data_IF_739388413688
#
_entry.id   IF_739388413688
#
_cell.length_a   1.000
_cell.length_b   1.000
_cell.length_c   1.000
_cell.angle_alpha   90.00
_cell.angle_beta   90.00
_cell.angle_gamma   90.00
#
_symmetry.space_group_name_H-M   'P 1'
#
loop_
_entity.id
_entity.type
_entity.pdbx_description
1 polymer ?
#
# COMPACT_ATOMS: atom_id res chain seq x y z
N UNK A 1 25.68 28.17 -46.78
CA UNK A 1 24.98 28.37 -47.44
C UNK A 1 25.01 30.25 -47.48
N UNK A 2 25.08 30.37 -49.11
CA UNK A 2 25.82 31.79 -49.27
C UNK A 2 24.60 32.81 -49.06
N UNK A 3 24.94 34.03 -48.66
CA UNK A 3 24.17 35.18 -48.10
C UNK A 3 23.73 36.22 -49.48
N UNK A 4 24.34 35.80 -50.21
CA UNK A 4 24.39 36.78 -51.65
C UNK A 4 23.18 35.74 -52.68
N UNK A 5 23.00 34.67 -52.68
CA UNK A 5 22.29 33.69 -53.24
C UNK A 5 20.90 33.93 -52.72
N UNK A 6 20.98 34.10 -51.37
CA UNK A 6 19.56 34.59 -51.13
C UNK A 6 18.93 35.93 -51.03
N UNK A 7 20.36 36.86 -51.11
CA UNK A 7 19.44 38.16 -51.16
C UNK A 7 19.28 38.28 -52.89
N UNK A 8 19.68 37.83 -53.73
CA UNK A 8 19.08 37.34 -55.17
C UNK A 8 18.18 36.99 -55.86
N UNK A 9 18.11 35.71 -54.68
CA UNK A 9 16.07 35.14 -54.69
C UNK A 9 15.39 36.02 -54.19
N UNK A 10 15.64 37.19 -52.92
CA UNK A 10 14.83 38.05 -52.63
C UNK A 10 14.64 39.07 -53.37
N UNK A 11 15.76 39.81 -54.22
CA UNK A 11 15.02 40.92 -55.15
C UNK A 11 14.17 40.05 -56.51
N UNK A 12 14.89 38.66 -57.04
CA UNK A 12 13.97 38.61 -57.94
C UNK A 12 12.33 37.93 -57.62
N UNK A 13 12.27 37.50 -56.43
CA UNK A 13 10.67 37.06 -55.76
C UNK A 13 9.97 38.28 -55.47
N UNK A 14 10.75 39.72 -55.27
CA UNK A 14 10.26 41.08 -55.20
C UNK A 14 9.58 41.61 -56.15
N UNK A 15 10.28 41.54 -57.68
CA UNK A 15 10.14 41.74 -59.14
C UNK A 15 8.60 41.24 -59.05
N UNK A 16 8.85 39.81 -59.27
CA UNK A 16 7.45 38.59 -59.76
C UNK A 16 6.42 39.05 -58.75
N UNK A 17 6.88 39.38 -57.37
CA UNK A 17 5.53 39.84 -56.96
C UNK A 17 4.54 41.47 -57.31
N UNK A 18 5.68 42.34 -57.90
CA UNK A 18 5.08 43.35 -58.36
C UNK A 18 4.50 43.22 -59.84
N UNK A 19 4.99 42.37 -60.77
CA UNK A 19 5.03 42.64 -61.84
C UNK A 19 3.54 40.93 -62.32
N UNK A 20 3.07 40.44 -61.05
CA UNK A 20 2.13 39.25 -61.53
C UNK A 20 1.09 38.86 -60.55
N UNK A 21 -0.57 39.60 -61.41
CA UNK A 21 -1.45 39.69 -60.62
C UNK A 21 -2.03 38.37 -59.63
N UNK A 22 -2.02 37.37 -60.52
CA UNK A 22 -1.74 35.86 -59.66
C UNK A 22 -0.63 35.53 -58.78
N UNK A 23 -0.23 35.63 -58.31
CA UNK A 23 1.08 35.81 -57.25
C UNK A 23 0.90 36.37 -55.93
N UNK A 24 0.03 37.54 -56.41
CA UNK A 24 -0.56 38.60 -55.44
C UNK A 24 -1.72 37.68 -54.63
N UNK A 25 -2.53 37.33 -55.69
CA UNK A 25 -3.64 36.34 -55.43
C UNK A 25 -3.68 35.11 -54.70
N UNK A 26 -2.59 34.59 -55.34
CA UNK A 26 -2.05 32.99 -54.64
C UNK A 26 -1.69 33.52 -52.77
N UNK A 27 -0.77 34.71 -53.13
CA UNK A 27 -0.44 34.79 -51.57
C UNK A 27 -1.55 35.11 -50.56
N UNK A 28 -2.63 36.26 -51.30
CA UNK A 28 -4.23 36.59 -50.24
C UNK A 28 -4.46 35.37 -49.99
N UNK A 29 -4.64 34.12 -50.96
CA UNK A 29 -5.63 32.93 -50.42
C UNK A 29 -4.50 32.20 -49.98
N UNK A 30 -3.12 32.27 -49.66
CA UNK A 30 -2.99 31.34 -48.54
C UNK A 30 -2.68 32.07 -47.42
N UNK A 31 -2.65 33.68 -47.28
CA UNK A 31 -2.56 34.29 -45.74
C UNK A 31 -4.42 34.17 -45.36
N UNK A 32 -4.85 34.44 -46.34
CA UNK A 32 -6.77 33.21 -45.63
C UNK A 32 -6.10 32.54 -45.09
N UNK A 33 -6.10 30.90 -46.17
CA UNK A 33 -6.19 29.66 -45.44
C UNK A 33 -5.51 29.62 -44.02
N UNK A 34 -4.02 30.40 -43.93
CA UNK A 34 -3.26 30.55 -42.21
C UNK A 34 -4.73 31.11 -40.97
N UNK A 35 -4.59 32.55 -41.55
CA UNK A 35 -5.84 32.88 -40.73
C UNK A 35 -7.25 31.96 -40.22
N UNK A 36 -7.58 31.27 -41.50
CA UNK A 36 -8.54 30.43 -40.95
C UNK A 36 -8.41 28.84 -39.92
N UNK A 37 -7.32 28.35 -40.60
CA UNK A 37 -6.29 27.38 -39.87
C UNK A 37 -6.49 27.85 -38.05
N UNK A 38 -5.38 29.05 -37.95
CA UNK A 38 -4.80 29.55 -36.89
C UNK A 38 -6.53 29.89 -36.28
N UNK A 39 -8.08 30.43 -36.82
CA UNK A 39 -9.19 30.40 -36.14
C UNK A 39 -9.66 29.10 -35.77
N UNK A 40 -9.69 28.02 -36.85
CA UNK A 40 -9.84 26.85 -36.21
C UNK A 40 -9.24 26.17 -34.64
N UNK A 41 -7.84 26.18 -34.92
CA UNK A 41 -7.04 25.84 -34.09
C UNK A 41 -7.25 26.50 -32.42
N UNK A 42 -7.61 28.00 -32.62
CA UNK A 42 -8.27 28.99 -31.47
C UNK A 42 -9.64 28.09 -30.81
N UNK A 43 -10.65 27.61 -32.08
CA UNK A 43 -11.94 26.89 -31.48
C UNK A 43 -11.57 25.92 -30.54
N UNK A 44 -10.74 24.52 -31.19
CA UNK A 44 -10.20 23.62 -30.44
C UNK A 44 -9.41 23.54 -29.29
N UNK A 45 -8.60 24.64 -29.18
CA UNK A 45 -8.01 24.75 -27.50
C UNK A 45 -8.93 25.70 -26.87
N UNK A 46 -10.02 26.27 -27.18
CA UNK A 46 -10.75 26.90 -26.45
C UNK A 46 -11.89 25.71 -25.68
N UNK A 47 -12.56 24.95 -26.70
CA UNK A 47 -13.33 23.94 -26.29
C UNK A 47 -12.52 22.85 -25.77
N UNK A 48 -10.69 22.44 -25.98
CA UNK A 48 -10.22 21.48 -24.48
C UNK A 48 -10.20 22.29 -23.84
N UNK A 49 -10.11 23.36 -23.19
CA UNK A 49 -10.12 24.32 -21.88
C UNK A 49 -11.29 23.98 -21.02
N UNK A 50 -12.20 24.21 -21.80
CA UNK A 50 -13.42 24.29 -21.38
C UNK A 50 -13.94 22.96 -21.08
N UNK A 51 -13.98 21.62 -21.66
CA UNK A 51 -13.45 20.01 -20.94
C UNK A 51 -12.97 20.37 -20.04
N UNK A 52 -11.94 20.38 -19.41
CA UNK A 52 -11.08 20.14 -18.92
C UNK A 52 -11.86 21.11 -17.74
N UNK A 53 -12.16 22.27 -17.82
CA UNK A 53 -12.88 23.22 -16.41
C UNK A 53 -14.01 22.38 -16.13
N UNK A 54 -14.81 22.03 -16.99
CA UNK A 54 -15.71 21.18 -16.89
C UNK A 54 -15.64 20.05 -15.96
N UNK A 55 -14.54 18.92 -16.20
CA UNK A 55 -14.24 17.77 -15.50
C UNK A 55 -13.65 18.16 -14.07
N UNK A 56 -13.00 18.81 -14.18
CA UNK A 56 -12.46 19.52 -12.63
C UNK A 56 -13.63 20.07 -12.30
N UNK A 57 -14.35 20.67 -12.56
CA UNK A 57 -15.98 21.22 -11.51
C UNK A 57 -16.83 19.86 -11.01
N UNK A 58 -16.78 18.58 -11.82
CA UNK A 58 -17.23 17.82 -11.28
C UNK A 58 -16.45 16.93 -10.79
N UNK A 59 -15.20 17.20 -10.70
CA UNK A 59 -14.72 16.29 -9.32
C UNK A 59 -14.26 17.07 -8.60
N UNK A 60 -14.30 18.51 -8.53
CA UNK A 60 -14.29 19.59 -7.18
C UNK A 60 -15.92 18.76 -6.43
N UNK A 61 -16.82 19.22 -7.13
CA UNK A 61 -17.90 18.90 -6.83
C UNK A 61 -18.37 17.40 -6.09
N UNK A 62 -18.06 16.60 -6.60
CA UNK A 62 -17.57 15.32 -5.69
C UNK A 62 -17.19 14.89 -4.59
N UNK A 63 -15.97 15.69 -4.80
CA UNK A 63 -14.75 15.93 -3.46
C UNK A 63 -16.29 16.70 -2.62
N UNK A 64 -16.68 17.66 -2.65
CA UNK A 64 -17.27 19.02 -1.68
C UNK A 64 -18.76 17.69 -1.06
N UNK A 65 -19.25 16.93 -2.11
CA UNK A 65 -20.13 15.72 -1.63
C UNK A 65 -19.91 15.40 -0.67
N UNK A 66 -18.28 14.32 -0.93
CA UNK A 66 -17.78 13.58 0.25
C UNK A 66 -17.33 14.28 1.58
N UNK A 67 -16.96 15.47 1.13
CA UNK A 67 -16.35 16.54 2.41
C UNK A 67 -17.63 16.82 3.03
N UNK A 68 -18.66 16.79 2.55
CA UNK A 68 -20.60 17.38 3.35
C UNK A 68 -20.66 15.75 4.11
N UNK A 69 -20.70 14.67 3.82
CA UNK A 69 -21.08 13.56 4.33
C UNK A 69 -19.85 14.02 5.70
N UNK A 70 -20.24 14.36 6.69
CA UNK A 70 -19.69 14.77 8.21
C UNK A 70 -19.10 13.91 9.16
N UNK A 71 -19.19 12.76 8.16
CA UNK A 71 -18.89 11.32 9.41
C UNK A 71 -17.30 11.27 9.86
N UNK A 72 -16.59 12.14 8.51
CA UNK A 72 -15.26 11.95 8.12
C UNK A 72 -14.36 11.73 10.30
N UNK A 73 -14.60 13.16 10.64
CA UNK A 73 -13.89 12.94 11.79
C UNK A 73 -14.28 11.94 12.89
N UNK A 74 -15.71 11.38 12.69
CA UNK A 74 -15.96 10.42 13.79
C UNK A 74 -15.43 9.52 13.27
N UNK A 75 -15.63 8.54 12.23
CA UNK A 75 -14.54 7.49 11.73
C UNK A 75 -13.42 7.82 12.00
N UNK A 76 -12.38 8.77 11.57
CA UNK A 76 -10.99 8.92 12.38
C UNK A 76 -11.45 8.85 13.71
N UNK A 77 -12.00 9.32 14.59
CA UNK A 77 -11.61 8.88 15.79
C UNK A 77 -12.21 7.39 16.58
N UNK A 78 -12.82 6.71 15.67
CA UNK A 78 -13.15 5.41 15.97
C UNK A 78 -12.02 4.45 15.31
N UNK A 79 -11.75 4.97 14.36
CA UNK A 79 -10.37 4.10 13.58
C UNK A 79 -8.89 4.46 14.70
N UNK A 80 -9.14 5.86 15.15
CA UNK A 80 -7.81 6.02 16.07
C UNK A 80 -8.33 4.96 17.49
N UNK A 81 -9.78 5.02 17.97
CA UNK A 81 -9.54 4.24 19.41
C UNK A 81 -9.88 2.88 18.78
N UNK A 82 -10.20 1.90 17.80
CA UNK A 82 -9.52 0.70 17.31
C UNK A 82 -8.45 0.36 17.38
N UNK A 83 -7.47 1.64 16.75
CA UNK A 83 -5.96 1.61 17.05
C UNK A 83 -5.27 1.80 18.07
N UNK A 84 -5.86 2.35 19.13
CA UNK A 84 -5.45 2.05 20.56
C UNK A 84 -5.81 0.69 21.26
N UNK A 85 -7.23 0.20 21.02
CA UNK A 85 -7.38 -1.48 21.41
C UNK A 85 -6.82 -1.82 20.63
N UNK A 86 -6.16 -2.06 19.74
CA UNK A 86 -5.20 -2.77 18.81
C UNK A 86 -4.04 -2.60 19.09
N UNK A 87 -3.48 -1.94 19.91
CA UNK A 87 -1.68 -1.29 20.30
C UNK A 87 -1.75 -2.06 21.48
N UNK A 88 -3.09 -2.08 22.51
CA UNK A 88 -2.60 -2.63 23.92
C UNK A 88 -2.82 -4.20 23.66
N UNK A 89 -3.28 -5.05 22.62
CA UNK A 89 -3.14 -6.51 22.29
C UNK A 89 -2.04 -6.84 21.71
N UNK A 90 -0.75 -5.82 21.49
CA UNK A 90 0.57 -6.23 20.28
C UNK A 90 1.39 -6.59 21.92
N UNK A 91 2.24 -7.79 21.68
CA UNK A 91 3.53 -7.88 22.14
C UNK A 91 4.47 -6.77 21.62
N UNK A 92 4.76 -5.24 23.08
CA UNK A 92 5.56 -4.87 23.23
C UNK A 92 6.51 -4.47 23.82
N UNK A 93 8.19 -5.19 23.58
CA UNK A 93 8.64 -4.78 24.55
C UNK A 93 9.90 -4.09 23.99
N UNK A 94 10.64 -3.76 24.72
CA UNK A 94 11.47 -2.64 24.16
C UNK A 94 12.92 -3.40 23.43
N UNK A 95 12.91 -4.52 23.50
CA UNK A 95 13.24 -5.17 22.07
C UNK A 95 12.54 -6.34 21.30
N UNK A 96 12.75 -6.69 20.62
CA UNK A 96 12.45 -7.81 19.96
C UNK A 96 13.08 -9.00 20.38
N UNK A 97 14.42 -9.27 20.54
CA UNK A 97 14.40 -10.24 21.46
C UNK A 97 14.04 -10.87 22.73
N UNK A 98 13.82 -9.15 23.14
CA UNK A 98 12.82 -9.51 24.74
C UNK A 98 11.47 -10.02 25.19
N UNK A 99 10.89 -9.63 23.55
CA UNK A 99 9.73 -10.50 22.88
C UNK A 99 9.20 -11.69 22.87
N UNK A 100 10.58 -12.21 22.05
CA UNK A 100 10.99 -13.15 21.65
C UNK A 100 10.98 -14.18 22.96
N UNK A 101 12.35 -13.84 23.53
CA UNK A 101 12.32 -14.28 25.57
C UNK A 101 11.00 -14.39 25.71
N UNK A 102 10.06 -13.10 25.92
CA UNK A 102 8.94 -13.21 26.67
C UNK A 102 7.71 -14.35 26.20
N UNK A 103 7.76 -14.00 25.24
CA UNK A 103 6.59 -15.61 24.20
C UNK A 103 7.02 -17.02 24.40
N UNK A 104 8.31 -17.08 24.40
CA UNK A 104 8.81 -18.65 24.67
C UNK A 104 8.83 -19.29 26.41
N UNK A 105 8.94 -18.02 27.16
CA UNK A 105 8.99 -18.30 28.79
C UNK A 105 7.32 -18.49 28.67
N UNK A 106 6.31 -17.58 28.09
CA UNK A 106 5.06 -17.87 28.79
C UNK A 106 4.78 -19.24 27.87
N UNK A 107 5.29 -19.70 26.75
CA UNK A 107 4.86 -20.51 25.98
C UNK A 107 5.12 -21.90 27.16
N UNK A 108 6.55 -21.89 27.24
CA UNK A 108 7.00 -22.71 28.44
C UNK A 108 6.44 -22.88 29.65
N UNK A 109 6.32 -21.94 30.38
CA UNK A 109 5.74 -22.03 31.93
C UNK A 109 3.86 -22.69 31.46
N UNK A 110 3.38 -22.16 30.30
CA UNK A 110 2.11 -22.40 30.03
C UNK A 110 2.12 -23.88 30.21
N UNK A 111 2.56 -24.38 29.59
CA UNK A 111 2.59 -25.59 29.23
C UNK A 111 3.35 -26.94 30.12
N UNK A 112 3.69 -26.38 30.47
CA UNK A 112 4.58 -27.00 31.94
C UNK A 112 3.81 -26.68 33.72
N UNK A 113 2.67 -25.97 33.32
CA UNK A 113 1.36 -25.60 34.51
C UNK A 113 0.33 -26.28 34.01
N UNK A 114 0.43 -26.86 32.88
CA UNK A 114 -0.62 -27.81 32.18
C UNK A 114 0.06 -29.26 32.16
N UNK A 115 1.11 -29.52 32.77
CA UNK A 115 1.94 -31.21 32.79
C UNK A 115 1.94 -31.45 31.29
N UNK A 116 2.23 -30.64 30.47
CA UNK A 116 2.36 -31.02 28.81
C UNK A 116 3.72 -30.86 29.00
N UNK A 117 4.26 -32.13 28.12
CA UNK A 117 5.87 -32.34 27.93
C UNK A 117 6.42 -31.95 26.38
N UNK A 118 6.83 -30.57 26.77
CA UNK A 118 6.85 -29.81 25.03
C UNK A 118 8.68 -30.49 24.93
N UNK A 119 8.70 -31.07 23.44
CA UNK A 119 9.60 -31.54 22.77
C UNK A 119 10.68 -30.45 21.85
N UNK A 120 9.75 -29.89 21.57
CA UNK A 120 10.43 -28.65 20.76
C UNK A 120 9.87 -27.15 20.66
N UNK A 121 10.21 -25.88 20.91
CA UNK A 121 9.66 -24.78 20.87
C UNK A 121 10.93 -23.96 19.91
N UNK A 122 10.23 -23.93 18.72
CA UNK A 122 11.23 -22.89 18.20
C UNK A 122 10.72 -21.98 17.45
N UNK A 123 11.55 -20.22 17.98
CA UNK A 123 11.05 -19.07 17.26
C UNK A 123 11.57 -18.58 16.01
N UNK A 124 10.84 -18.07 15.27
CA UNK A 124 11.49 -18.25 13.72
C UNK A 124 11.23 -16.41 13.46
N UNK A 125 11.63 -15.52 13.30
CA UNK A 125 11.65 -14.20 12.87
C UNK A 125 10.75 -14.36 11.42
N UNK A 126 9.69 -14.03 11.32
CA UNK A 126 9.58 -13.96 9.81
C UNK A 126 10.16 -12.98 9.34
N UNK A 127 11.39 -13.11 8.56
CA UNK A 127 11.72 -12.07 7.51
C UNK A 127 10.63 -11.46 6.69
N UNK A 128 10.31 -10.23 6.10
CA UNK A 128 9.81 -9.61 5.76
C UNK A 128 9.70 -10.70 4.08
N UNK A 129 8.94 -11.44 3.93
CA UNK A 129 9.23 -12.15 3.27
C UNK A 129 9.22 -11.77 1.55
N UNK A 130 9.29 -12.14 0.54
CA UNK A 130 9.24 -11.50 -0.96
C UNK A 130 8.32 -11.40 -1.40
N UNK A 131 6.83 -12.05 -0.80
CA UNK A 131 5.87 -11.38 -1.35
C UNK A 131 5.11 -9.92 -0.08
N UNK A 132 5.19 -9.09 -0.58
CA UNK A 132 4.72 -7.81 0.42
C UNK A 132 3.41 -8.04 0.34
N UNK A 133 3.26 -8.33 1.54
CA UNK A 133 2.34 -8.23 2.68
C UNK A 133 1.94 -6.39 3.00
N UNK A 134 1.80 -6.02 1.95
CA UNK A 134 1.43 -4.61 1.59
C UNK A 134 0.28 -3.72 2.85
N UNK A 135 -0.06 -4.84 4.06
CA UNK A 135 -0.81 -4.58 5.03
C UNK A 135 -0.48 -4.41 6.42
N UNK A 136 1.00 -4.73 6.68
CA UNK A 136 1.21 -4.30 7.97
C UNK A 136 2.00 -2.91 8.08
N UNK A 137 1.18 -2.02 8.77
CA UNK A 137 1.58 -1.14 9.69
C UNK A 137 3.29 -0.51 9.93
N UNK A 138 3.97 0.43 9.66
CA UNK A 138 5.14 0.50 9.80
C UNK A 138 5.50 0.10 11.53
N UNK A 139 6.50 -0.63 11.82
CA UNK A 139 7.30 -0.29 12.90
C UNK A 139 6.27 -1.78 13.26
N UNK A 140 5.76 -2.47 13.20
CA UNK A 140 4.84 -4.27 13.69
C UNK A 140 5.82 -4.91 12.62
N UNK A 141 6.28 -5.94 13.77
CA UNK A 141 7.08 -7.34 12.83
C UNK A 141 5.93 -8.62 13.09
N UNK A 142 6.50 -9.75 12.57
CA UNK A 142 5.63 -11.12 12.54
C UNK A 142 6.82 -12.12 13.26
N UNK A 143 6.33 -12.57 14.32
CA UNK A 143 7.24 -13.65 15.02
C UNK A 143 6.21 -14.76 14.92
N UNK A 144 6.94 -15.59 14.15
CA UNK A 144 6.20 -17.38 14.02
C UNK A 144 6.72 -17.72 15.20
N UNK A 145 6.23 -18.71 15.62
CA UNK A 145 6.55 -19.96 16.77
C UNK A 145 6.07 -20.95 16.42
N UNK A 146 7.04 -22.25 16.34
CA UNK A 146 6.61 -23.59 16.30
C UNK A 146 6.73 -24.69 17.34
N UNK A 147 5.46 -25.09 18.12
CA UNK A 147 5.52 -25.53 18.89
C UNK A 147 4.99 -27.03 19.00
N UNK A 148 6.28 -27.98 19.28
CA UNK A 148 5.45 -29.60 19.48
C UNK A 148 5.74 -30.19 20.44
N UNK A 149 4.55 -30.64 20.78
CA UNK A 149 4.17 -31.03 22.62
C UNK A 149 3.86 -32.74 22.65
N UNK A 150 3.53 -33.28 23.24
CA UNK A 150 3.13 -34.41 23.35
C UNK A 150 1.45 -34.49 24.07
N UNK A 151 0.91 -34.90 23.08
CA UNK A 151 -0.88 -35.09 23.17
C UNK A 151 -0.93 -35.55 24.43
N UNK A 152 -1.75 -35.16 25.34
CA UNK A 152 -2.38 -35.03 26.30
C UNK A 152 -4.10 -34.44 25.63
N UNK A 153 -5.46 -35.17 26.04
CA UNK A 153 -6.14 -34.57 25.50
C UNK A 153 -6.88 -32.97 26.32
N UNK A 154 -6.84 -33.05 27.35
CA UNK A 154 -7.43 -32.33 28.13
C UNK A 154 -6.73 -31.42 28.08
N UNK A 155 -5.25 -31.61 28.79
CA UNK A 155 -4.17 -30.28 28.73
C UNK A 155 -3.55 -29.64 27.47
N UNK A 156 -3.78 -30.30 26.46
CA UNK A 156 -4.15 -29.25 25.05
C UNK A 156 -5.24 -28.70 24.50
N UNK A 157 -6.40 -28.69 25.02
CA UNK A 157 -7.33 -28.21 24.51
C UNK A 157 -7.46 -26.76 25.82
N UNK A 158 -7.15 -27.08 26.75
CA UNK A 158 -7.08 -26.31 27.72
C UNK A 158 -6.03 -25.17 27.71
N UNK A 159 -4.63 -25.64 27.13
CA UNK A 159 -3.85 -24.82 26.70
C UNK A 159 -3.98 -23.83 24.98
N UNK A 160 -4.84 -24.25 24.45
CA UNK A 160 -5.90 -23.83 23.59
C UNK A 160 -6.94 -22.68 24.10
N UNK A 161 -7.41 -22.78 24.83
CA UNK A 161 -8.05 -21.80 25.72
C UNK A 161 -7.48 -20.95 26.30
N UNK A 162 -6.72 -21.27 27.07
CA UNK A 162 -5.65 -20.05 27.13
C UNK A 162 -5.13 -19.52 26.81
N UNK A 163 -4.63 -19.71 25.55
CA UNK A 163 -3.72 -18.73 24.43
C UNK A 163 -4.88 -18.20 23.73
N UNK A 164 -6.17 -18.11 23.32
CA UNK A 164 -7.35 -17.39 23.40
C UNK A 164 -7.98 -16.61 24.18
N UNK A 165 -7.74 -16.93 25.43
CA UNK A 165 -7.93 -16.02 26.32
C UNK A 165 -7.05 -14.68 26.96
N UNK A 166 -5.67 -15.06 26.19
CA UNK A 166 -4.78 -14.10 26.29
C UNK A 166 -4.87 -12.38 26.08
N UNK A 167 -4.83 -11.92 26.44
CA UNK A 167 -4.41 -10.24 26.34
C UNK A 167 -3.84 -9.97 25.43
N UNK A 168 -2.83 -10.54 25.43
CA UNK A 168 -1.89 -10.75 24.43
C UNK A 168 -1.48 -11.37 22.81
N UNK A 169 -2.42 -10.84 21.88
CA UNK A 169 -3.10 -11.78 20.47
C UNK A 169 -2.00 -13.07 20.36
N UNK A 170 -2.40 -13.91 20.27
CA UNK A 170 -1.63 -15.32 20.08
C UNK A 170 -2.67 -15.95 18.58
N UNK A 171 -2.01 -16.23 17.64
CA UNK A 171 -2.86 -16.67 16.45
C UNK A 171 -2.53 -17.86 16.03
N UNK A 172 -3.13 -18.71 15.86
CA UNK A 172 -2.38 -20.84 15.79
C UNK A 172 -2.92 -20.63 13.92
N UNK A 173 -2.02 -20.45 13.28
CA UNK A 173 -2.37 -20.53 12.18
C UNK A 173 -2.19 -22.23 10.89
N UNK A 174 -1.44 -23.21 12.04
CA UNK A 174 -1.72 -24.48 11.69
C UNK A 174 -1.76 -25.41 12.90
N UNK A 175 -2.52 -26.43 13.52
CA UNK A 175 -2.42 -27.33 14.10
C UNK A 175 -2.37 -28.75 13.44
N UNK A 176 -1.57 -29.87 13.72
CA UNK A 176 -1.14 -30.92 13.14
C UNK A 176 -1.19 -31.80 14.45
N UNK A 177 -1.96 -33.17 14.30
CA UNK A 177 -1.93 -34.03 15.54
C UNK A 177 -1.71 -35.05 14.58
N UNK A 178 -0.31 -35.68 15.12
CA UNK A 178 -0.01 -37.03 14.76
C UNK A 178 -0.36 -38.35 15.82
N UNK A 179 -1.30 -38.91 15.50
CA UNK A 179 -1.75 -39.35 16.66
C UNK A 179 -1.33 -41.36 16.23
N UNK A 180 -0.77 -41.91 15.43
CA UNK A 180 -0.30 -43.04 14.41
C UNK A 180 1.43 -43.50 15.27
N UNK A 181 1.97 -42.73 15.77
CA UNK A 181 3.12 -43.12 16.65
C UNK A 181 2.94 -42.49 18.39
N UNK A 182 3.53 -43.55 18.74
CA UNK A 182 3.30 -43.48 20.56
C UNK A 182 4.50 -42.84 21.35
N UNK A 183 4.84 -41.58 21.88
CA UNK A 183 3.62 -40.75 22.03
C UNK A 183 3.27 -40.14 21.10
N UNK A 184 1.47 -39.57 21.37
CA UNK A 184 0.95 -38.59 20.17
C UNK A 184 1.87 -37.68 20.06
N UNK A 185 2.09 -36.60 19.19
CA UNK A 185 3.06 -35.24 19.02
C UNK A 185 1.89 -34.31 18.51
N UNK A 186 1.53 -33.47 18.76
CA UNK A 186 0.93 -32.08 18.37
C UNK A 186 1.93 -31.15 17.85
N UNK A 187 1.85 -30.80 16.91
CA UNK A 187 2.86 -29.97 16.31
C UNK A 187 1.83 -28.34 15.59
N UNK A 188 2.24 -27.54 16.26
CA UNK A 188 1.91 -26.05 16.06
C UNK A 188 2.04 -24.62 15.87
N UNK A 189 1.90 -23.99 14.94
CA UNK A 189 2.23 -23.21 13.82
C UNK A 189 1.14 -21.94 14.69
N UNK A 190 2.39 -20.95 15.52
CA UNK A 190 2.08 -19.99 16.01
C UNK A 190 2.37 -18.85 15.27
N UNK A 191 1.27 -17.62 14.83
CA UNK A 191 1.95 -16.07 14.38
C UNK A 191 1.49 -15.05 16.08
N UNK A 192 2.59 -14.46 15.64
CA UNK A 192 2.61 -13.63 17.40
C UNK A 192 2.89 -11.90 16.53
N UNK A 193 2.18 -10.76 16.56
CA UNK A 193 2.60 -9.49 16.22
C UNK A 193 3.20 -8.78 17.02
N UNK A 194 4.36 -8.12 17.46
CA UNK A 194 5.12 -7.95 18.24
C UNK A 194 5.39 -5.97 17.39
N UNK A 195 5.95 -5.57 18.64
CA UNK A 195 6.23 -4.31 18.18
C UNK A 195 7.24 -3.48 18.36
N UNK A 196 8.65 -4.02 17.78
CA UNK A 196 10.10 -3.18 18.62
C UNK A 196 10.01 -2.02 18.76
N UNK A 197 10.28 -1.48 20.18
CA UNK A 197 10.33 0.14 20.68
C UNK A 197 11.42 0.92 19.41
N UNK A 198 10.89 1.56 18.93
CA UNK A 198 11.83 2.57 18.04
C UNK A 198 12.92 3.03 18.71
N UNK A 199 14.06 2.48 18.69
CA UNK A 199 15.62 3.06 19.38
C UNK A 199 15.13 4.80 18.99
N UNK A 200 15.78 5.31 20.22
CA UNK A 200 15.46 6.72 20.27
C UNK A 200 16.68 7.76 19.00
#
# INVERSE_FOLDING_TARGET
MNRDALLSRWTQLREQWAESVLVRLGAWLGLALVCLYLLLAGFDAADAALERSRALAAEANRLQTLSKEGDWPQRSQEVAGLRAAYDTTVWADPDLALTEASLQDWLRNTAQRLGLKVREITLVRAEPSAKPLNELPPGYVVLRARVSIEVQRTPLFTLLAEMASQERRIVVERFVMRGTVQPAIAEMDLRVLARPASKP
#
